data_IF_244064049520
#
_entry.id   IF_244064049520
#
_cell.length_a   1.000
_cell.length_b   1.000
_cell.length_c   1.000
_cell.angle_alpha   90.00
_cell.angle_beta   90.00
_cell.angle_gamma   90.00
#
_symmetry.space_group_name_H-M   'P 1'
#
loop_
_entity.id
_entity.type
_entity.pdbx_description
1 polymer ?
#
# COMPACT_ATOMS: atom_id res chain seq x y z
N UNK A 1 -32.89 -14.97 12.46
CA UNK A 1 -33.15 -15.50 11.44
C UNK A 1 -33.63 -16.67 12.17
N UNK A 2 -33.68 -16.62 12.30
CA UNK A 2 -33.50 -17.27 12.62
C UNK A 2 -32.56 -18.26 12.02
N UNK A 3 -33.30 -18.08 11.27
CA UNK A 3 -32.28 -18.76 10.74
C UNK A 3 -31.25 -18.02 10.70
N UNK A 4 -30.23 -17.44 11.68
CA UNK A 4 -29.28 -17.22 12.00
C UNK A 4 -28.13 -17.48 10.33
N UNK A 5 -28.53 -18.43 9.68
CA UNK A 5 -28.09 -18.43 8.38
C UNK A 5 -28.84 -18.28 6.86
N UNK A 6 -28.58 -16.75 7.08
CA UNK A 6 -29.03 -16.50 6.02
C UNK A 6 -27.69 -17.13 4.47
N UNK A 7 -28.26 -17.20 3.69
CA UNK A 7 -27.44 -17.73 2.22
C UNK A 7 -25.91 -17.02 2.60
N UNK A 8 -26.17 -15.45 2.49
CA UNK A 8 -24.79 -14.34 2.36
C UNK A 8 -23.79 -15.19 3.70
N UNK A 9 -24.58 -15.49 5.00
CA UNK A 9 -23.69 -16.23 6.23
C UNK A 9 -22.90 -17.19 5.64
N UNK A 10 -24.06 -18.08 5.00
CA UNK A 10 -23.59 -19.53 4.52
C UNK A 10 -22.38 -19.35 4.25
N UNK A 11 -22.68 -18.53 2.85
CA UNK A 11 -21.63 -18.63 1.70
C UNK A 11 -20.11 -17.63 2.27
N UNK A 12 -20.71 -16.89 3.41
CA UNK A 12 -19.21 -16.40 4.28
C UNK A 12 -18.86 -17.51 4.22
N UNK A 13 -19.38 -18.38 4.95
CA UNK A 13 -18.70 -19.78 6.22
C UNK A 13 -17.90 -20.45 5.42
N UNK A 14 -18.49 -20.48 4.24
CA UNK A 14 -18.06 -21.77 3.09
C UNK A 14 -16.47 -21.09 2.45
N UNK A 15 -16.45 -19.94 2.24
CA UNK A 15 -15.48 -19.21 1.32
C UNK A 15 -14.20 -19.15 2.68
N UNK A 16 -14.55 -19.10 3.63
CA UNK A 16 -14.00 -19.09 4.73
C UNK A 16 -13.06 -20.37 5.15
N UNK A 17 -13.73 -21.61 5.09
CA UNK A 17 -13.40 -22.76 5.30
C UNK A 17 -13.07 -23.26 3.94
N UNK A 18 -12.34 -22.78 2.91
CA UNK A 18 -11.54 -23.26 1.33
C UNK A 18 -10.76 -22.18 1.49
N UNK A 19 -10.72 -20.68 1.99
CA UNK A 19 -9.41 -20.08 2.28
C UNK A 19 -8.62 -20.34 3.01
N UNK A 20 -9.03 -21.04 3.90
CA UNK A 20 -8.03 -21.82 5.49
C UNK A 20 -7.45 -23.00 4.55
N UNK A 21 -7.54 -23.75 3.48
CA UNK A 21 -6.92 -24.78 3.16
C UNK A 21 -5.82 -23.83 2.03
N UNK A 22 -6.32 -23.33 1.67
CA UNK A 22 -5.20 -22.87 0.48
C UNK A 22 -4.24 -21.57 0.88
N UNK A 23 -4.71 -20.67 0.97
CA UNK A 23 -4.27 -19.26 1.03
C UNK A 23 -4.99 -18.56 2.24
N UNK A 24 -4.17 -17.47 3.06
CA UNK A 24 -4.23 -16.16 3.71
C UNK A 24 -6.00 -15.75 3.06
N UNK A 25 -6.80 -15.03 4.01
CA UNK A 25 -8.00 -14.63 3.57
C UNK A 25 -8.10 -13.12 3.59
N UNK A 26 -6.77 -13.15 4.03
CA UNK A 26 -6.17 -11.36 4.28
C UNK A 26 -6.23 -10.65 2.93
N UNK A 27 -7.08 -9.65 2.72
CA UNK A 27 -6.83 -8.86 1.12
C UNK A 27 -5.93 -7.71 1.44
N UNK A 28 -4.92 -7.08 0.85
CA UNK A 28 -4.24 -6.10 1.77
C UNK A 28 -4.08 -5.21 0.12
N UNK A 29 -4.78 -4.06 0.51
CA UNK A 29 -4.84 -2.22 -0.40
C UNK A 29 -3.50 -1.88 0.06
N UNK A 30 -2.50 -1.43 -0.57
CA UNK A 30 -1.66 -0.62 -0.51
C UNK A 30 -1.92 0.50 -1.68
N UNK A 31 -2.11 1.73 -1.06
CA UNK A 31 -2.43 2.83 -1.78
C UNK A 31 -1.72 3.96 -1.61
N UNK A 32 -0.94 4.61 -2.40
CA UNK A 32 -0.07 6.06 -2.39
C UNK A 32 -0.84 7.12 -2.60
N UNK A 33 -0.01 8.28 -1.21
CA UNK A 33 -1.48 9.72 -1.06
C UNK A 33 -0.24 11.03 -0.88
N UNK A 34 -1.35 11.42 -1.55
CA UNK A 34 -0.58 12.98 -1.00
C UNK A 34 -0.97 13.92 0.22
N UNK A 35 -0.54 14.54 1.69
CA UNK A 35 -0.33 14.59 2.59
C UNK A 35 -1.69 15.75 2.51
N UNK A 36 -1.05 17.01 1.06
CA UNK A 36 -1.72 17.98 0.67
C UNK A 36 -3.31 17.31 0.35
N UNK A 37 -4.04 16.52 0.03
CA UNK A 37 -5.03 15.54 0.00
C UNK A 37 -5.54 15.19 1.02
N UNK A 38 -4.54 14.94 1.87
CA UNK A 38 -5.35 14.41 3.03
C UNK A 38 -5.55 12.72 3.48
N UNK A 39 -5.06 12.59 4.38
CA UNK A 39 -4.53 10.97 4.74
C UNK A 39 -6.02 9.75 4.37
N UNK A 40 -6.18 9.22 3.90
CA UNK A 40 -6.99 8.32 3.18
C UNK A 40 -7.90 7.77 4.67
N UNK A 41 -9.21 7.58 4.87
CA UNK A 41 -10.04 7.54 6.16
C UNK A 41 -9.72 5.99 6.29
N UNK A 42 -9.90 5.21 5.17
CA UNK A 42 -10.06 3.85 5.20
C UNK A 42 -8.63 3.17 5.62
N UNK A 43 -7.59 4.08 5.58
CA UNK A 43 -6.47 3.28 5.88
C UNK A 43 -6.00 2.89 7.10
N UNK A 44 -6.03 1.99 7.88
CA UNK A 44 -5.54 1.36 8.92
C UNK A 44 -4.41 1.50 9.40
N UNK A 45 -3.17 1.13 8.38
CA UNK A 45 -1.77 1.91 8.35
C UNK A 45 -1.20 3.18 7.89
N UNK A 46 -0.50 3.89 8.41
CA UNK A 46 0.23 4.86 7.59
C UNK A 46 1.39 5.49 7.90
N UNK A 47 1.83 5.36 6.82
CA UNK A 47 3.34 5.29 6.75
C UNK A 47 3.92 6.69 6.14
N UNK A 48 4.47 7.85 6.59
CA UNK A 48 5.52 8.77 6.00
C UNK A 48 6.37 8.72 5.65
N UNK A 49 6.29 9.08 4.22
CA UNK A 49 8.04 8.83 3.50
C UNK A 49 8.42 10.30 2.89
N UNK A 50 7.96 11.08 3.28
CA UNK A 50 8.44 12.93 3.32
C UNK A 50 9.81 12.80 3.88
N UNK A 51 10.20 12.10 4.72
CA UNK A 51 11.91 12.38 4.92
C UNK A 51 12.96 11.70 3.81
N UNK A 52 12.55 11.11 2.75
CA UNK A 52 13.18 10.75 2.11
C UNK A 52 13.42 11.64 1.43
N UNK A 53 14.80 11.51 0.08
CA UNK A 53 15.12 12.55 -0.65
C UNK A 53 14.28 12.81 -1.42
N UNK A 54 13.68 14.43 -2.03
CA UNK A 54 12.73 14.32 -2.69
C UNK A 54 12.98 15.18 -4.12
N UNK A 55 12.69 14.38 -5.21
CA UNK A 55 12.65 14.20 -6.36
C UNK A 55 12.24 15.79 -7.30
N UNK A 56 11.45 16.18 -6.38
CA UNK A 56 10.75 17.36 -6.89
C UNK A 56 12.07 18.77 -7.13
N UNK A 57 12.92 18.36 -6.74
CA UNK A 57 14.07 19.45 -6.27
C UNK A 57 14.56 19.50 -7.47
N UNK A 58 14.70 18.16 -8.68
CA UNK A 58 15.31 18.25 -9.25
C UNK A 58 14.22 18.34 -10.66
N UNK A 59 15.11 19.37 -11.29
CA UNK A 59 14.11 19.76 -12.20
C UNK A 59 13.82 18.67 -13.46
N UNK A 60 14.88 17.94 -13.71
CA UNK A 60 14.60 16.81 -14.97
C UNK A 60 13.66 15.45 -14.50
N UNK A 61 13.71 15.47 -12.99
CA UNK A 61 13.07 14.65 -12.20
C UNK A 61 11.70 14.97 -12.18
N UNK A 62 11.67 16.35 -11.52
CA UNK A 62 10.07 16.65 -11.02
C UNK A 62 9.04 16.04 -11.75
N UNK A 63 9.00 16.22 -13.15
CA UNK A 63 7.96 15.73 -14.47
C UNK A 63 7.42 14.47 -13.89
N UNK A 64 8.62 13.80 -13.97
CA UNK A 64 8.31 11.86 -13.65
C UNK A 64 7.74 11.59 -12.44
N UNK A 65 7.31 10.35 -12.50
CA UNK A 65 6.73 10.11 -11.21
C UNK A 65 7.51 8.38 -10.47
N UNK A 66 7.43 8.25 -9.57
CA UNK A 66 7.88 7.27 -8.49
C UNK A 66 8.02 5.88 -9.07
N UNK A 67 6.88 5.71 -10.49
CA UNK A 67 7.24 4.51 -11.74
C UNK A 67 8.54 4.78 -12.36
N UNK A 68 9.10 5.69 -12.59
CA UNK A 68 9.98 5.89 -13.19
C UNK A 68 11.52 5.92 -12.81
N UNK A 69 12.13 4.69 -13.61
CA UNK A 69 13.55 4.17 -12.92
C UNK A 69 14.40 5.06 -12.09
N UNK A 70 14.73 6.18 -13.08
CA UNK A 70 15.79 7.23 -12.95
C UNK A 70 15.30 7.99 -11.30
N UNK A 71 14.01 8.24 -11.03
CA UNK A 71 13.27 8.50 -9.75
C UNK A 71 13.27 7.59 -8.79
N UNK A 72 13.07 6.50 -9.02
CA UNK A 72 13.30 5.19 -7.95
C UNK A 72 15.27 5.27 -7.40
N UNK A 73 15.73 5.22 -8.62
CA UNK A 73 17.33 5.28 -8.39
C UNK A 73 17.84 6.58 -7.29
N UNK A 74 17.25 8.11 -7.74
CA UNK A 74 17.50 9.19 -6.64
C UNK A 74 16.90 8.88 -5.17
N UNK A 75 15.82 8.26 -5.31
CA UNK A 75 14.89 8.13 -4.03
C UNK A 75 16.03 6.94 -3.15
N UNK A 76 16.44 6.20 -4.17
CA UNK A 76 16.99 4.63 -2.74
C UNK A 76 18.11 5.57 -2.76
N UNK A 77 18.85 6.15 -3.66
CA UNK A 77 20.16 6.71 -2.78
C UNK A 77 20.40 7.59 -1.17
N UNK A 78 18.98 7.78 -0.96
CA UNK A 78 19.00 8.19 0.61
C UNK A 78 19.81 7.64 1.24
N UNK A 79 19.99 7.98 2.26
CA UNK A 79 21.48 7.11 3.27
C UNK A 79 20.18 6.23 4.16
N UNK A 80 19.21 6.53 4.40
CA UNK A 80 18.07 6.04 5.34
C UNK A 80 17.16 5.31 4.56
N UNK A 81 16.96 4.96 3.47
CA UNK A 81 16.25 4.23 2.52
C UNK A 81 16.22 2.75 2.74
N UNK A 82 17.47 2.26 2.58
CA UNK A 82 17.35 0.96 3.15
C UNK A 82 17.09 0.18 4.32
N UNK A 83 17.24 1.71 5.53
CA UNK A 83 17.25 0.96 7.02
C UNK A 83 15.72 1.16 7.09
N UNK A 84 15.07 1.89 6.10
CA UNK A 84 13.60 2.66 6.29
C UNK A 84 13.21 0.93 5.98
N UNK A 85 13.25 0.41 4.73
CA UNK A 85 12.84 -0.19 3.76
C UNK A 85 12.70 -1.56 5.28
N UNK A 86 13.72 -1.62 5.36
CA UNK A 86 13.81 -3.41 6.07
C UNK A 86 12.98 -3.04 7.29
N UNK A 87 13.22 -2.26 7.81
CA UNK A 87 12.21 -1.75 9.09
C UNK A 87 10.98 -1.77 9.37
N UNK A 88 10.17 -1.36 7.54
CA UNK A 88 9.07 -1.35 7.55
C UNK A 88 8.65 -2.89 6.84
N UNK A 89 9.19 -3.61 6.21
CA UNK A 89 8.85 -4.76 6.22
C UNK A 89 8.61 -5.86 7.25
N UNK A 90 9.82 -5.39 8.28
CA UNK A 90 9.99 -6.58 9.76
C UNK A 90 8.77 -6.14 10.54
N UNK A 91 8.05 -4.93 10.68
CA UNK A 91 6.92 -4.44 11.21
C UNK A 91 5.84 -5.23 10.65
N UNK A 92 5.35 -4.67 9.11
CA UNK A 92 4.69 -5.84 8.92
C UNK A 92 4.60 -7.89 8.60
N UNK A 93 5.92 -7.91 8.66
CA UNK A 93 6.22 -9.21 9.15
C UNK A 93 5.22 -9.59 10.54
N UNK A 94 5.51 -8.71 11.62
CA UNK A 94 5.17 -8.96 12.71
C UNK A 94 3.50 -8.60 12.64
N UNK A 95 2.96 -7.34 12.03
CA UNK A 95 1.67 -7.01 12.03
C UNK A 95 0.44 -8.21 11.12
N UNK A 96 0.96 -8.53 9.90
CA UNK A 96 -0.08 -9.27 9.09
C UNK A 96 -0.21 -10.48 9.31
N UNK A 97 0.11 -11.18 9.98
CA UNK A 97 -0.09 -12.67 10.65
C UNK A 97 -1.00 -12.65 12.23
N UNK A 98 -1.09 -11.49 12.88
CA UNK A 98 -1.82 -10.68 13.76
C UNK A 98 -3.15 -10.66 13.10
N UNK A 99 -2.95 -9.74 12.40
CA UNK A 99 -4.52 -8.94 11.22
C UNK A 99 -5.26 -10.42 11.03
N UNK A 100 -4.58 -11.55 10.39
CA UNK A 100 -5.10 -12.39 9.73
C UNK A 100 -5.48 -13.51 11.10
N UNK A 101 -4.84 -13.89 12.03
CA UNK A 101 -5.66 -14.62 13.09
C UNK A 101 -6.76 -13.62 13.78
N UNK A 102 -6.79 -12.50 13.83
CA UNK A 102 -8.21 -11.44 14.50
C UNK A 102 -9.39 -11.96 13.54
N UNK A 103 -8.86 -12.16 12.05
CA UNK A 103 -10.28 -12.51 11.04
C UNK A 103 -10.15 -10.89 10.32
N UNK A 104 -9.72 -10.27 10.37
CA UNK A 104 -9.42 -9.34 9.52
C UNK A 104 -9.30 -9.60 8.20
N UNK A 105 -10.44 -9.19 7.53
CA UNK A 105 -10.74 -9.39 5.86
C UNK A 105 -10.01 -8.58 4.92
N UNK A 106 -10.14 -7.13 5.30
CA UNK A 106 -9.61 -6.52 4.44
C UNK A 106 -8.62 -5.05 5.25
N UNK A 107 -7.08 -5.26 4.49
CA UNK A 107 -5.84 -3.93 5.31
C UNK A 107 -5.82 -3.30 4.72
N UNK A 108 -6.05 -1.83 4.72
CA UNK A 108 -5.27 -0.72 3.80
C UNK A 108 -4.22 -0.33 4.92
N UNK A 109 -3.22 -0.09 3.69
CA UNK A 109 -1.53 0.20 4.01
C UNK A 109 -1.50 1.59 2.85
N UNK A 110 -1.71 2.53 3.97
CA UNK A 110 -1.60 3.62 2.79
C UNK A 110 0.06 4.39 3.41
N UNK A 111 0.59 5.28 2.03
CA UNK A 111 2.11 5.35 2.09
C UNK A 111 2.16 7.00 1.51
N UNK A 112 2.68 7.42 2.31
CA UNK A 112 2.21 9.33 2.33
C UNK A 112 3.35 10.05 1.55
N UNK A 113 3.31 10.89 0.71
CA UNK A 113 3.87 11.92 0.73
C UNK A 113 3.89 13.80 0.10
N UNK A 114 4.65 14.55 0.45
CA UNK A 114 3.93 16.14 0.06
C UNK A 114 2.91 15.57 -0.88
N UNK A 115 3.42 15.70 -2.24
CA UNK A 115 2.41 15.68 -3.57
C UNK A 115 1.81 14.39 -3.96
N UNK A 116 2.08 13.15 -2.96
CA UNK A 116 1.79 11.85 -3.85
C UNK A 116 1.84 11.42 -5.48
N UNK A 117 3.32 11.59 -6.22
CA UNK A 117 3.88 11.93 -6.86
C UNK A 117 5.10 10.60 -7.03
N UNK A 118 6.03 10.79 -6.20
CA UNK A 118 7.74 10.70 -6.02
C UNK A 118 7.60 8.84 -5.14
N UNK A 119 7.96 10.00 -4.11
CA UNK A 119 8.37 8.97 -2.89
C UNK A 119 7.51 7.61 -2.72
N UNK A 120 6.07 8.39 -2.32
CA UNK A 120 5.11 7.52 -1.76
C UNK A 120 4.44 6.49 -2.87
N UNK A 121 4.66 6.99 -4.53
CA UNK A 121 4.67 5.99 -5.43
C UNK A 121 5.75 4.49 -5.24
N UNK A 122 6.49 5.51 -5.18
CA UNK A 122 8.02 4.12 -5.36
C UNK A 122 7.94 3.30 -4.31
N UNK A 123 7.86 3.89 -3.03
CA UNK A 123 7.81 2.77 -1.60
C UNK A 123 6.43 1.91 -1.95
N UNK A 124 5.42 2.79 -2.19
CA UNK A 124 3.94 1.50 -2.24
C UNK A 124 4.71 0.58 -3.36
N UNK A 125 4.87 0.79 -4.69
CA UNK A 125 5.10 0.15 -5.60
C UNK A 125 6.28 -1.23 -4.62
N UNK A 126 7.00 -0.76 -3.99
CA UNK A 126 8.03 -2.04 -3.96
C UNK A 126 7.77 -2.74 -2.68
N UNK A 127 6.58 -1.93 -1.59
CA UNK A 127 5.86 -2.89 -0.42
C UNK A 127 4.74 -3.49 -1.51
N UNK A 128 4.05 -3.37 -1.77
CA UNK A 128 2.99 -3.98 -2.83
C UNK A 128 4.01 -5.64 -3.69
N UNK A 129 5.15 -4.86 -4.37
CA UNK A 129 5.28 -6.17 -4.82
C UNK A 129 6.43 -7.14 -3.98
N UNK A 130 7.15 -6.78 -2.59
CA UNK A 130 7.05 -7.66 -1.71
C UNK A 130 6.00 -8.61 -1.28
N UNK A 131 4.66 -7.74 -0.95
CA UNK A 131 3.79 -8.20 0.03
C UNK A 131 3.34 -9.74 -1.34
N UNK A 132 2.93 -9.09 -2.14
CA UNK A 132 2.77 -10.39 -3.42
C UNK A 132 3.85 -11.19 -3.28
N UNK A 133 4.74 -11.38 -3.16
CA UNK A 133 5.84 -12.24 -3.39
C UNK A 133 5.74 -13.18 -2.28
N UNK A 134 4.98 -12.61 -1.06
CA UNK A 134 4.80 -13.85 0.35
C UNK A 134 3.67 -14.13 0.15
N UNK A 135 3.25 -14.33 -1.34
CA UNK A 135 1.82 -14.95 -1.80
C UNK A 135 0.54 -14.69 -1.21
N UNK A 136 0.50 -13.30 -1.05
CA UNK A 136 -0.67 -12.68 -0.15
C UNK A 136 -1.45 -11.57 -1.40
N UNK A 137 -2.47 -11.96 -1.00
CA UNK A 137 -3.70 -11.05 -2.31
C UNK A 137 -3.13 -9.35 -2.10
N UNK A 138 -2.28 -8.67 -2.76
CA UNK A 138 -2.28 -7.13 -2.93
C UNK A 138 -2.68 -6.33 -3.90
N UNK A 139 -3.45 -5.35 -3.77
CA UNK A 139 -3.84 -4.56 -4.65
C UNK A 139 -3.15 -2.97 -4.42
N UNK A 140 -2.71 -2.89 -5.69
CA UNK A 140 -1.73 -1.39 -5.43
C UNK A 140 -2.48 -0.29 -6.71
N UNK A 141 -2.70 1.10 -5.48
CA UNK A 141 -3.14 1.97 -5.77
C UNK A 141 -2.55 3.07 -5.80
N UNK A 142 -2.74 4.18 -6.53
CA UNK A 142 -2.22 5.44 -6.45
C UNK A 142 -3.04 6.99 -6.68
N UNK A 143 -3.62 6.99 -5.63
CA UNK A 143 -4.82 7.73 -5.40
C UNK A 143 -4.90 9.18 -5.98
N UNK A 144 -3.65 9.95 -5.37
CA UNK A 144 -3.47 11.06 -6.05
C UNK A 144 -2.62 11.50 -7.09
N UNK A 145 -2.28 9.93 -7.61
CA UNK A 145 -1.07 9.97 -8.79
C UNK A 145 -2.11 10.32 -9.61
N UNK A 146 -3.49 9.74 -10.05
CA UNK A 146 -4.85 9.36 -10.80
C UNK A 146 -5.30 10.55 -10.83
N UNK A 147 -5.29 11.11 -9.48
CA UNK A 147 -6.38 12.19 -9.54
C UNK A 147 -5.64 13.21 -10.39
N UNK A 148 -4.36 13.56 -10.55
CA UNK A 148 -3.49 14.83 -11.08
C UNK A 148 -3.50 14.80 -12.60
N UNK A 149 -3.47 13.18 -12.97
CA UNK A 149 -3.52 12.74 -14.66
C UNK A 149 -5.01 13.56 -15.03
N UNK A 150 -6.17 12.75 -14.46
CA UNK A 150 -7.37 13.70 -14.59
C UNK A 150 -7.37 15.46 -15.04
N UNK A 151 -6.76 15.46 -13.86
CA UNK A 151 -6.84 17.13 -13.85
C UNK A 151 -5.73 17.66 -15.38
N UNK A 152 -4.74 16.96 -15.27
CA UNK A 152 -4.00 17.37 -16.31
C UNK A 152 -4.52 16.96 -17.93
N UNK A 153 -4.88 16.03 -18.30
CA UNK A 153 -6.21 15.25 -19.44
C UNK A 153 -7.66 15.98 -19.69
N UNK A 154 -7.87 16.80 -18.69
CA UNK A 154 -9.13 17.68 -18.50
C UNK A 154 -8.63 19.25 -18.71
#
# INVERSE_FOLDING_TARGET
DTSPLTPWILKRQLMERFARKDVSVLSIFVTSFSYRQGVPREADLVFDVRFLRNPHYDSELRPLTGRDSRVANYIAEDPDFSAYMESLKAMLDLLLPRFEAEGKSYLTIAIGCTGGKHRSVYVSELLGEWIEQMGKRVQLHHRDLESQMHTENG
#
